data_IF_734926636122
#
_entry.id   IF_734926636122
#
_cell.length_a   1.000
_cell.length_b   1.000
_cell.length_c   1.000
_cell.angle_alpha   90.00
_cell.angle_beta   90.00
_cell.angle_gamma   90.00
#
_symmetry.space_group_name_H-M   'P 1'
#
loop_
_entity.id
_entity.type
_entity.pdbx_description
1 polymer ?
#
# COMPACT_ATOMS: atom_id res chain seq x y z
N UNK A 1 -8.18 9.31 12.67
CA UNK A 1 -7.25 8.85 11.03
C UNK A 1 -8.26 8.02 10.76
N UNK A 2 -8.05 7.44 9.33
CA UNK A 2 -9.39 7.26 8.53
C UNK A 2 -9.35 5.84 9.19
N UNK A 3 -9.15 5.02 9.67
CA UNK A 3 -9.54 3.60 10.48
C UNK A 3 -10.48 4.24 11.90
N UNK A 4 -10.45 5.09 11.81
CA UNK A 4 -11.64 5.53 13.31
C UNK A 4 -12.42 6.52 12.73
N UNK A 5 -12.49 7.00 11.49
CA UNK A 5 -13.72 7.52 10.79
C UNK A 5 -14.33 6.23 10.03
N UNK A 6 -14.43 5.14 10.15
CA UNK A 6 -14.84 3.71 9.51
C UNK A 6 -15.56 3.41 10.75
N UNK A 7 -14.48 3.66 11.86
CA UNK A 7 -14.93 2.38 13.25
C UNK A 7 -16.36 2.99 13.30
N UNK A 8 -16.31 4.27 13.59
CA UNK A 8 -16.93 5.24 13.89
C UNK A 8 -19.09 5.10 13.37
N UNK A 9 -18.46 5.39 11.94
CA UNK A 9 -19.82 5.06 11.15
C UNK A 9 -20.28 3.39 11.37
N UNK A 10 -19.42 2.72 11.58
CA UNK A 10 -20.15 0.81 11.33
C UNK A 10 -20.86 0.86 13.30
N UNK A 11 -20.07 1.38 14.12
CA UNK A 11 -20.42 1.49 15.43
C UNK A 11 -22.14 2.58 15.22
N UNK A 12 -22.27 3.20 14.90
CA UNK A 12 -23.24 4.54 14.59
C UNK A 12 -24.32 3.77 13.72
N UNK A 13 -23.96 2.56 12.44
CA UNK A 13 -24.63 1.75 11.48
C UNK A 13 -25.24 0.16 12.48
N UNK A 14 -24.88 0.34 14.16
CA UNK A 14 -25.11 -1.00 15.02
C UNK A 14 -24.35 -2.27 14.53
N UNK A 15 -23.27 -1.93 13.81
CA UNK A 15 -22.53 -2.86 14.25
C UNK A 15 -21.08 -2.50 15.08
N UNK A 16 -20.53 -4.16 15.84
CA UNK A 16 -19.63 -3.78 16.82
C UNK A 16 -18.39 -3.94 16.05
N UNK A 17 -18.01 -2.78 15.89
CA UNK A 17 -16.50 -2.82 15.40
C UNK A 17 -15.23 -2.02 16.54
N UNK A 18 -14.23 -2.31 16.10
CA UNK A 18 -13.02 -1.84 16.87
C UNK A 18 -11.82 -1.86 16.33
N UNK A 19 -10.90 -0.62 17.04
CA UNK A 19 -9.55 -0.87 15.86
C UNK A 19 -8.60 -2.05 16.81
N UNK A 20 -8.10 -2.45 16.04
CA UNK A 20 -7.38 -4.21 15.94
C UNK A 20 -5.93 -3.89 15.66
N UNK A 21 -5.07 -3.34 16.45
CA UNK A 21 -3.26 -2.92 16.18
C UNK A 21 -3.25 -2.40 14.84
N UNK A 22 -1.97 -2.13 14.55
CA UNK A 22 -1.25 -2.19 13.21
C UNK A 22 -0.93 -3.01 12.90
N UNK A 23 -1.20 -2.97 11.45
CA UNK A 23 -0.17 -3.52 10.40
C UNK A 23 0.88 -3.34 9.70
N UNK A 24 2.15 -3.88 10.20
CA UNK A 24 3.19 -3.57 9.26
C UNK A 24 3.36 -3.83 7.97
N UNK A 25 4.10 -2.76 6.97
CA UNK A 25 4.45 -2.96 5.94
C UNK A 25 5.13 -2.12 5.25
N UNK A 26 6.44 -2.67 4.53
CA UNK A 26 7.58 -2.26 4.03
C UNK A 26 7.24 -1.98 2.21
N UNK A 27 7.35 -0.44 2.52
CA UNK A 27 7.11 0.72 0.92
C UNK A 27 8.45 0.55 0.53
N UNK A 28 8.66 0.24 -0.56
CA UNK A 28 9.75 0.54 -1.36
C UNK A 28 9.37 2.42 -2.26
N UNK A 29 10.30 2.66 -1.79
CA UNK A 29 10.38 4.81 -2.30
C UNK A 29 11.43 4.30 -3.35
N UNK A 30 10.83 5.20 -4.55
CA UNK A 30 12.10 5.61 -5.85
C UNK A 30 12.87 5.69 -5.44
N UNK A 31 13.50 6.83 -4.56
CA UNK A 31 14.33 8.00 -4.45
C UNK A 31 14.79 7.58 -3.29
N UNK A 32 13.98 7.06 -2.07
CA UNK A 32 14.99 7.30 -0.58
C UNK A 32 15.30 5.61 0.10
N UNK A 33 14.93 4.29 -1.08
CA UNK A 33 15.18 3.48 0.03
C UNK A 33 13.86 2.89 -0.02
N UNK A 34 13.45 1.83 1.29
CA UNK A 34 12.44 0.92 1.70
C UNK A 34 12.14 1.59 2.84
N UNK A 35 10.82 2.01 3.24
CA UNK A 35 10.61 2.07 4.79
C UNK A 35 9.53 1.35 5.34
N UNK A 36 9.29 1.27 7.18
CA UNK A 36 8.34 0.47 7.23
C UNK A 36 6.96 1.20 7.43
N UNK A 37 5.97 0.96 7.46
CA UNK A 37 5.03 1.96 7.35
C UNK A 37 3.73 0.88 8.51
N UNK A 38 3.42 1.42 9.12
CA UNK A 38 2.38 0.78 10.23
C UNK A 38 1.13 1.61 9.58
N UNK A 39 0.14 0.72 9.08
CA UNK A 39 -1.18 0.85 8.86
C UNK A 39 -2.20 0.24 10.24
N UNK A 40 -3.14 1.19 10.54
CA UNK A 40 -3.95 1.08 11.55
C UNK A 40 -4.95 -0.27 10.93
N UNK A 41 -5.90 -1.09 11.85
CA UNK A 41 -7.01 -2.10 11.14
C UNK A 41 -7.87 -2.22 12.09
N UNK A 42 -8.97 -2.17 11.20
CA UNK A 42 -9.91 -2.50 12.17
C UNK A 42 -10.46 -4.11 12.42
N UNK A 43 -11.25 -4.54 13.73
CA UNK A 43 -11.55 -5.77 13.82
C UNK A 43 -12.57 -6.81 12.95
N UNK A 44 -13.33 -6.26 12.55
CA UNK A 44 -14.09 -6.73 11.25
C UNK A 44 -13.48 -6.98 9.91
N UNK A 45 -12.01 -5.76 9.76
CA UNK A 45 -11.09 -6.18 8.14
C UNK A 45 -12.04 -5.66 7.36
N UNK A 46 -13.38 -4.94 7.20
CA UNK A 46 -13.66 -4.17 6.56
C UNK A 46 -13.47 -2.80 5.91
N UNK A 47 -11.99 -2.10 6.48
CA UNK A 47 -11.80 -1.06 6.55
C UNK A 47 -11.14 -1.04 5.18
N UNK A 48 -10.66 -0.17 4.45
CA UNK A 48 -10.57 0.14 3.11
C UNK A 48 -9.40 1.53 3.36
N UNK A 49 -8.18 1.47 3.34
CA UNK A 49 -7.55 2.26 3.32
C UNK A 49 -7.23 3.35 2.05
N UNK A 50 -7.69 4.54 2.07
CA UNK A 50 -7.41 5.05 0.47
C UNK A 50 -6.16 5.50 0.36
N UNK A 51 -5.42 6.16 0.77
CA UNK A 51 -3.86 6.72 0.70
C UNK A 51 -3.00 5.19 0.08
N UNK A 52 -2.68 4.74 1.38
CA UNK A 52 -2.00 3.50 0.74
C UNK A 52 -2.94 1.74 0.39
N UNK A 53 -2.96 1.74 0.06
CA UNK A 53 -4.19 0.80 -0.70
C UNK A 53 -3.54 -0.87 -0.36
N UNK A 54 -4.65 -1.43 0.37
CA UNK A 54 -4.48 -2.83 0.43
C UNK A 54 -3.32 -3.34 -0.68
N UNK A 55 -2.75 -4.47 -0.34
CA UNK A 55 -1.78 -5.14 -0.61
C UNK A 55 -0.39 -3.76 -1.64
N UNK A 56 -0.90 -2.92 -1.70
CA UNK A 56 0.25 -1.66 -2.08
C UNK A 56 1.28 -1.67 -1.38
N UNK A 57 2.53 -1.69 -2.18
CA UNK A 57 3.87 -1.97 -1.53
C UNK A 57 4.90 -0.67 -2.13
N UNK A 58 4.33 0.19 -2.92
CA UNK A 58 5.14 1.51 -4.13
C UNK A 58 4.23 2.41 -4.12
N UNK A 59 4.81 3.76 -3.76
CA UNK A 59 4.05 4.90 -4.14
C UNK A 59 3.78 5.26 -4.97
N UNK A 60 4.84 5.49 -5.97
CA UNK A 60 4.54 6.33 -7.09
C UNK A 60 4.48 5.68 -8.42
N UNK A 61 3.80 5.95 -8.89
CA UNK A 61 3.30 4.93 -10.59
C UNK A 61 4.85 5.01 -11.06
N UNK A 62 6.12 5.81 -10.89
CA UNK A 62 6.97 5.91 -11.96
C UNK A 62 8.31 5.12 -12.12
N UNK A 63 8.03 3.56 -11.06
CA UNK A 63 8.31 2.85 -11.32
C UNK A 63 8.01 1.81 -12.51
N UNK A 64 6.20 2.14 -12.17
CA UNK A 64 5.42 0.45 -13.29
C UNK A 64 6.03 1.70 -14.61
N UNK A 65 5.66 2.88 -14.99
CA UNK A 65 5.81 3.70 -16.28
C UNK A 65 7.41 3.10 -16.21
N UNK A 66 8.48 2.92 -15.88
CA UNK A 66 9.88 2.95 -16.20
C UNK A 66 9.46 1.26 -16.63
N UNK A 67 9.01 0.19 -15.85
CA UNK A 67 8.90 -1.12 -16.39
C UNK A 67 8.43 -0.95 -17.87
N UNK A 68 7.57 -0.27 -17.60
CA UNK A 68 6.52 -0.44 -19.33
C UNK A 68 7.33 -0.11 -20.50
N UNK A 69 7.82 1.17 -20.40
CA UNK A 69 9.11 1.87 -21.32
C UNK A 69 10.03 1.14 -21.33
N UNK A 70 11.24 0.23 -20.39
CA UNK A 70 12.14 -0.49 -20.86
C UNK A 70 11.23 -1.98 -21.22
N UNK A 71 10.54 -2.23 -21.14
CA UNK A 71 9.56 -3.73 -22.16
C UNK A 71 9.26 -2.78 -23.46
N UNK A 72 8.84 -2.20 -23.34
CA UNK A 72 8.40 -1.71 -24.85
C UNK A 72 9.65 -1.28 -25.71
N UNK A 73 11.07 -1.11 -24.94
CA UNK A 73 12.30 -0.90 -25.85
C UNK A 73 12.84 -2.43 -25.86
N UNK A 74 12.08 -3.77 -25.17
CA UNK A 74 12.84 -5.33 -25.81
C UNK A 74 13.73 -5.41 -24.72
N UNK A 75 14.17 -4.80 -23.83
CA UNK A 75 14.79 -5.19 -22.76
C UNK A 75 14.13 -6.39 -22.19
N UNK A 76 15.14 -7.48 -21.48
CA UNK A 76 14.90 -8.56 -20.74
C UNK A 76 14.11 -8.57 -19.42
N UNK A 77 13.40 -9.50 -19.36
CA UNK A 77 13.34 -9.31 -17.20
C UNK A 77 14.37 -9.09 -16.55
N UNK A 78 14.96 -9.61 -16.68
CA UNK A 78 16.51 -9.83 -15.88
C UNK A 78 17.10 -8.48 -16.08
N UNK A 79 17.20 -8.27 -17.21
CA UNK A 79 18.14 -6.43 -17.42
C UNK A 79 17.06 -5.26 -16.81
N UNK A 80 15.55 -5.20 -16.64
CA UNK A 80 14.89 -4.67 -16.12
C UNK A 80 15.14 -4.53 -14.58
N UNK A 81 15.07 -5.86 -14.31
CA UNK A 81 14.94 -6.39 -12.78
C UNK A 81 16.03 -5.46 -11.93
N UNK A 82 17.15 -5.78 -13.02
CA UNK A 82 18.73 -5.10 -12.61
C UNK A 82 18.72 -3.47 -12.84
N UNK A 83 17.66 -3.07 -13.42
CA UNK A 83 17.71 -1.44 -13.45
C UNK A 83 17.04 -0.52 -12.64
N UNK A 84 15.96 -1.96 -11.64
CA UNK A 84 15.18 -0.85 -10.69
C UNK A 84 15.83 -1.51 -9.39
N UNK A 85 16.53 -2.43 -8.67
CA UNK A 85 16.88 -2.59 -7.87
C UNK A 85 17.73 -1.58 -7.27
#
# INVERSE_FOLDING_TARGET
>A
AEVESHIANDVLGGKANRRNSFNSKTIKGTSDGSFLLETPRDRNGTFEPQIVKKHQTTISNEIEEKILSMYGLGMSYTDISSHIE
#
